data_IF_045495403251
#
_entry.id   IF_045495403251
#
_cell.length_a   1.000
_cell.length_b   1.000
_cell.length_c   1.000
_cell.angle_alpha   90.00
_cell.angle_beta   90.00
_cell.angle_gamma   90.00
#
_symmetry.space_group_name_H-M   'P 1'
#
loop_
_entity.id
_entity.type
_entity.pdbx_description
1 polymer ?
#
# COMPACT_ATOMS: atom_id res chain seq x y z
N UNK A 1 6.86 12.34 15.56
CA UNK A 1 5.68 11.67 14.71
C UNK A 1 4.93 12.87 13.73
N UNK A 2 5.18 12.34 12.53
CA UNK A 2 4.63 13.34 11.83
C UNK A 2 3.98 12.05 10.90
N UNK A 3 2.35 11.48 11.43
CA UNK A 3 1.68 10.74 10.80
C UNK A 3 1.42 10.84 9.37
N UNK A 4 0.66 10.51 8.04
CA UNK A 4 0.11 10.21 6.82
C UNK A 4 -1.05 10.99 7.24
N UNK A 5 -1.57 12.25 6.62
CA UNK A 5 -2.47 12.72 6.88
C UNK A 5 -3.30 12.13 5.85
N UNK A 6 -4.65 12.92 5.51
CA UNK A 6 -5.51 12.37 5.18
C UNK A 6 -5.26 13.61 3.96
N UNK A 7 -5.69 12.45 2.54
CA UNK A 7 -5.86 12.84 1.40
C UNK A 7 -5.48 12.25 0.26
N UNK A 8 -5.48 12.76 -0.82
CA UNK A 8 -5.00 11.89 -2.29
C UNK A 8 -3.79 11.70 -2.33
N UNK A 9 -2.56 10.56 -2.65
CA UNK A 9 -1.23 10.48 -2.83
C UNK A 9 -1.09 9.52 -4.08
N UNK A 10 0.04 9.85 -4.53
CA UNK A 10 1.01 8.31 -5.44
C UNK A 10 1.74 8.05 -4.12
N UNK A 11 1.46 6.35 -4.00
CA UNK A 11 2.25 5.62 -2.87
C UNK A 11 3.32 4.71 -3.70
N UNK A 12 4.47 5.49 -3.40
CA UNK A 12 5.59 4.98 -4.32
C UNK A 12 6.85 4.49 -3.42
N UNK A 13 7.56 3.27 -4.26
CA UNK A 13 8.65 2.33 -3.92
C UNK A 13 10.03 2.92 -4.75
N UNK A 14 11.12 3.31 -3.98
CA UNK A 14 12.49 3.91 -4.25
C UNK A 14 11.80 5.00 -5.00
N UNK A 15 10.88 5.85 -4.71
CA UNK A 15 10.53 6.85 -5.81
C UNK A 15 10.41 6.83 -7.20
N UNK A 16 10.17 5.34 -7.89
CA UNK A 16 10.20 5.23 -9.18
C UNK A 16 8.89 4.05 -9.99
N UNK A 17 8.89 2.87 -8.67
CA UNK A 17 7.81 1.96 -9.12
C UNK A 17 6.57 3.01 -8.24
N UNK A 18 5.43 2.55 -8.60
CA UNK A 18 4.31 2.78 -8.15
C UNK A 18 2.73 2.11 -8.14
N UNK A 19 2.72 2.54 -6.85
CA UNK A 19 1.71 1.18 -6.49
C UNK A 19 0.24 1.87 -7.35
N UNK A 20 -0.25 0.90 -8.12
CA UNK A 20 -1.62 0.71 -9.24
C UNK A 20 -2.42 -0.22 -8.75
N UNK A 21 -3.37 0.35 -8.88
CA UNK A 21 -4.82 -0.30 -9.38
C UNK A 21 -4.76 -0.67 -10.26
N UNK A 22 -4.95 -2.89 -10.63
CA UNK A 22 -4.35 -3.28 -11.71
C UNK A 22 -6.10 -3.84 -11.99
N UNK A 23 -5.99 -4.15 -13.52
CA UNK A 23 -7.47 -4.73 -14.23
C UNK A 23 -7.02 -6.16 -13.30
N UNK A 24 -8.37 -6.75 -12.90
CA UNK A 24 -8.82 -7.93 -12.09
C UNK A 24 -9.00 -8.02 -10.34
N UNK A 25 -8.49 -6.65 -10.13
CA UNK A 25 -8.68 -6.25 -8.88
C UNK A 25 -7.29 -6.16 -8.22
N UNK A 26 -6.16 -6.49 -8.71
CA UNK A 26 -4.95 -6.59 -8.34
C UNK A 26 -4.02 -5.57 -7.91
N UNK A 27 -3.35 -5.03 -6.86
CA UNK A 27 -2.59 -3.93 -6.98
C UNK A 27 -0.71 -4.34 -7.27
N UNK A 28 -0.59 -3.95 -7.88
CA UNK A 28 0.86 -4.09 -9.06
C UNK A 28 1.90 -2.99 -8.53
N UNK A 29 2.76 -2.51 -9.12
CA UNK A 29 3.70 -1.88 -9.43
C UNK A 29 4.43 -1.68 -10.83
N UNK A 30 4.17 -0.15 -10.90
CA UNK A 30 3.71 0.31 -12.41
C UNK A 30 5.10 1.70 -12.60
N UNK A 31 5.74 2.17 -13.30
CA UNK A 31 6.46 3.13 -13.47
C UNK A 31 5.43 4.28 -14.06
N UNK A 32 4.64 3.91 -14.90
CA UNK A 32 4.45 5.07 -15.43
C UNK A 32 3.06 5.67 -14.96
N UNK A 33 2.95 7.04 -15.06
CA UNK A 33 1.97 7.82 -14.24
C UNK A 33 0.78 7.90 -14.81
N UNK A 34 -0.36 7.62 -14.04
CA UNK A 34 -1.64 7.32 -14.62
C UNK A 34 -2.35 7.97 -13.23
N UNK A 35 -3.65 7.55 -13.75
CA UNK A 35 -4.85 8.28 -12.58
C UNK A 35 -4.92 6.66 -11.92
N UNK A 36 -4.72 5.56 -12.15
CA UNK A 36 -4.89 3.97 -11.64
C UNK A 36 -3.75 4.19 -10.55
N UNK A 37 -3.33 5.41 -9.94
CA UNK A 37 -2.22 5.42 -9.38
C UNK A 37 -2.55 6.73 -8.08
N UNK A 38 -3.45 7.12 -8.37
CA UNK A 38 -4.45 7.93 -7.36
C UNK A 38 -5.11 7.58 -5.96
N UNK A 39 -4.63 7.36 -5.36
CA UNK A 39 -4.83 6.74 -3.64
C UNK A 39 -5.60 7.76 -2.88
N UNK A 40 -6.99 7.38 -2.33
CA UNK A 40 -7.36 8.35 -1.04
C UNK A 40 -6.63 7.19 -0.19
N UNK A 41 -5.84 7.89 1.43
CA UNK A 41 -5.80 7.68 2.41
C UNK A 41 -6.10 8.10 3.41
N UNK A 42 -7.03 7.91 4.14
CA UNK A 42 -7.60 8.32 5.27
C UNK A 42 -7.63 7.38 6.72
N UNK A 43 -7.22 8.27 7.54
CA UNK A 43 -7.19 8.30 8.73
C UNK A 43 -8.52 7.36 9.38
N UNK A 44 -8.63 6.21 10.12
CA UNK A 44 -9.85 6.36 11.36
C UNK A 44 -9.86 6.22 12.56
N UNK A 45 -10.68 6.14 12.94
CA UNK A 45 -10.97 6.83 14.76
C UNK A 45 -10.13 5.73 15.71
N UNK A 46 -9.55 4.70 14.82
CA UNK A 46 -8.70 3.69 15.82
C UNK A 46 -6.95 3.72 15.58
N UNK A 47 -7.06 4.95 14.83
CA UNK A 47 -5.17 5.45 14.37
C UNK A 47 -4.99 4.12 13.53
N UNK A 48 -5.80 3.64 12.82
CA UNK A 48 -5.29 3.33 11.43
C UNK A 48 -6.08 3.65 10.15
N UNK A 49 -4.95 3.37 9.20
CA UNK A 49 -5.70 4.05 7.64
C UNK A 49 -6.61 2.92 6.83
N UNK A 50 -7.44 3.83 5.81
CA UNK A 50 -8.00 3.04 4.74
C UNK A 50 -7.53 3.74 3.79
N UNK A 51 -6.90 2.14 2.33
CA UNK A 51 -6.40 3.51 1.49
C UNK A 51 -7.29 2.95 -0.05
N UNK A 52 -7.80 3.81 -0.59
CA UNK A 52 -8.46 3.31 -1.44
C UNK A 52 -8.20 3.70 -3.01
N UNK A 53 -8.52 3.45 -4.20
CA UNK A 53 -8.38 4.39 -5.29
C UNK A 53 -9.49 5.48 -5.23
N UNK A 54 -8.47 6.25 -6.39
CA UNK A 54 -9.42 7.75 -5.84
C UNK A 54 -10.58 7.87 -6.64
N UNK A 55 -10.77 6.62 -7.82
CA UNK A 55 -11.90 6.73 -8.45
C UNK A 55 -12.70 5.45 -8.66
N UNK A 56 -12.70 5.10 -7.22
CA UNK A 56 -13.26 3.95 -6.65
C UNK A 56 -13.82 3.89 -5.08
N UNK A 57 -14.57 3.40 -4.94
CA UNK A 57 -15.58 2.47 -3.83
C UNK A 57 -14.89 1.75 -3.10
N UNK A 58 -13.57 1.11 -3.56
CA UNK A 58 -13.24 -0.26 -3.22
C UNK A 58 -11.74 0.05 -2.25
N UNK A 59 -11.31 -0.85 -1.49
CA UNK A 59 -10.39 -0.48 -0.48
C UNK A 59 -9.08 -1.55 -1.05
N UNK A 60 -8.01 -1.24 -0.68
CA UNK A 60 -6.60 -1.90 -0.90
C UNK A 60 -6.68 -2.55 0.17
N UNK A 61 -6.42 -4.02 0.16
CA UNK A 61 -6.99 -5.01 1.26
C UNK A 61 -6.41 -6.39 1.06
N UNK A 62 -6.76 -7.18 1.45
CA UNK A 62 -6.43 -8.67 2.08
C UNK A 62 -7.34 -9.36 2.23
N UNK A 63 -8.07 -10.60 2.47
CA UNK A 63 -8.61 -11.49 2.36
C UNK A 63 -8.75 -12.14 3.51
N UNK A 64 -9.60 -11.76 4.33
CA UNK A 64 -9.52 -12.67 5.86
C UNK A 64 -8.58 -12.39 6.85
N UNK A 65 -7.32 -13.32 7.05
CA UNK A 65 -6.64 -13.24 8.08
C UNK A 65 -5.45 -12.61 7.46
N UNK A 66 -4.63 -11.99 8.06
CA UNK A 66 -3.28 -11.22 7.42
C UNK A 66 -2.27 -12.66 7.08
N UNK A 67 -2.10 -13.51 6.45
CA UNK A 67 -0.94 -14.47 6.05
C UNK A 67 0.03 -13.70 5.00
N UNK A 68 1.45 -14.84 4.94
CA UNK A 68 2.76 -14.34 4.26
C UNK A 68 2.19 -14.59 3.04
N UNK A 69 2.75 -13.86 2.20
CA UNK A 69 2.93 -13.64 0.72
C UNK A 69 1.20 -13.43 0.03
N UNK A 70 0.18 -13.45 1.23
CA UNK A 70 -1.10 -13.24 0.77
C UNK A 70 -1.28 -12.02 -0.62
N UNK A 71 -1.79 -11.84 -1.30
CA UNK A 71 -1.78 -11.06 -2.53
C UNK A 71 -2.51 -9.54 -1.62
N UNK A 72 -2.06 -8.76 -2.05
CA UNK A 72 -2.92 -7.51 -1.66
C UNK A 72 -3.64 -6.73 -2.98
N UNK A 73 -5.00 -6.64 -2.78
CA UNK A 73 -5.86 -6.40 -3.90
C UNK A 73 -6.85 -5.43 -3.69
N UNK A 74 -7.44 -4.50 -4.68
CA UNK A 74 -8.71 -3.77 -4.43
C UNK A 74 -10.06 -4.88 -4.03
N UNK A 75 -9.84 -4.15 -3.31
CA UNK A 75 -11.77 -5.36 -2.83
C UNK A 75 -13.23 -4.35 -2.29
N UNK A 76 -14.16 -5.10 -1.95
CA UNK A 76 -14.98 -4.18 -1.67
C UNK A 76 -15.35 -4.41 0.13
N UNK A 77 -14.43 -4.62 0.61
CA UNK A 77 -13.90 -4.83 1.99
C UNK A 77 -12.73 -3.79 2.68
N UNK A 78 -13.59 -3.02 3.56
CA UNK A 78 -11.95 -2.28 4.03
C UNK A 78 -11.36 -2.80 4.90
N UNK A 79 -9.78 -2.97 4.09
CA UNK A 79 -8.76 -3.53 5.43
C UNK A 79 -8.51 -2.24 5.84
N UNK A 80 -7.96 -1.73 7.24
CA UNK A 80 -7.20 -1.14 8.02
C UNK A 80 -5.21 -1.40 7.88
N UNK A 81 -4.90 -0.61 7.75
CA UNK A 81 -3.43 -0.57 7.74
C UNK A 81 -3.25 0.47 8.76
N UNK A 82 -1.59 -0.05 9.06
CA UNK A 82 -0.77 0.36 10.50
C UNK A 82 0.47 1.53 9.33
N UNK A 83 0.19 2.99 9.53
CA UNK A 83 0.78 3.38 8.58
C UNK A 83 2.37 4.13 9.69
N UNK A 84 3.52 3.85 9.79
CA UNK A 84 4.47 4.40 10.95
C UNK A 84 5.80 4.85 9.91
N UNK A 85 6.85 5.88 10.66
CA UNK A 85 8.00 5.84 9.72
C UNK A 85 8.25 4.75 9.53
N UNK A 86 8.88 4.73 7.99
CA UNK A 86 10.01 3.47 7.58
C UNK A 86 11.21 3.19 8.03
N UNK A 87 11.89 2.09 7.57
CA UNK A 87 13.46 2.53 7.74
C UNK A 87 14.06 3.50 6.94
N UNK A 88 13.83 4.40 6.47
CA UNK A 88 14.42 5.14 5.12
C UNK A 88 13.80 7.13 6.19
N UNK A 89 14.88 7.87 5.70
CA UNK A 89 13.91 8.93 5.97
C UNK A 89 12.99 9.42 5.03
N UNK A 90 11.85 10.14 5.86
CA UNK A 90 11.06 10.45 4.97
C UNK A 90 10.45 9.13 3.76
N UNK A 91 10.36 7.81 4.59
CA UNK A 91 9.60 6.67 4.29
C UNK A 91 8.44 6.45 5.03
N UNK A 92 7.76 5.27 5.20
CA UNK A 92 6.67 4.64 6.05
C UNK A 92 6.80 3.15 5.79
N UNK A 93 6.73 2.58 6.78
CA UNK A 93 6.18 1.16 6.60
C UNK A 93 4.27 1.01 6.59
N UNK A 94 4.13 0.58 5.74
CA UNK A 94 2.63 0.26 5.95
C UNK A 94 2.52 -1.25 6.48
N UNK A 95 1.50 -1.84 7.20
CA UNK A 95 1.95 -3.03 8.16
C UNK A 95 0.55 -3.26 8.35
N UNK A 96 -0.11 -4.62 8.17
CA UNK A 96 -1.54 -5.13 8.46
C UNK A 96 -1.36 -5.30 9.85
N UNK A 97 -2.59 -4.91 10.63
CA UNK A 97 -2.36 -4.32 12.23
C UNK A 97 -2.29 -5.56 12.73
N UNK A 98 -1.63 -6.17 13.39
CA UNK A 98 -1.23 -7.43 14.68
C UNK A 98 -0.40 -8.64 14.21
N UNK A 99 0.26 -8.16 12.86
CA UNK A 99 0.34 -9.54 12.37
C UNK A 99 1.56 -9.39 12.15
N UNK A 100 2.69 -8.09 12.33
CA UNK A 100 4.06 -8.20 11.87
C UNK A 100 4.03 -8.15 10.58
N UNK A 101 2.90 -8.04 9.73
CA UNK A 101 3.31 -8.22 8.04
C UNK A 101 3.38 -6.50 7.28
N UNK A 102 3.42 -6.44 6.56
CA UNK A 102 3.89 -5.50 5.74
C UNK A 102 3.20 -5.15 4.26
N UNK A 103 2.79 -4.25 3.73
CA UNK A 103 2.76 -3.95 2.42
C UNK A 103 4.52 -4.34 1.59
N UNK A 104 4.34 -5.63 0.89
CA UNK A 104 5.92 -5.67 0.26
C UNK A 104 5.60 -6.03 -1.55
N UNK A 105 6.97 -6.74 -1.95
CA UNK A 105 6.43 -7.27 -3.35
C UNK A 105 6.09 -8.56 -3.14
N UNK A 106 5.49 -9.11 -3.90
CA UNK A 106 5.04 -10.62 -3.86
C UNK A 106 6.77 -11.78 -4.70
N UNK A 107 6.91 -12.27 -3.84
CA UNK A 107 8.22 -12.94 -4.41
C UNK A 107 8.06 -13.85 -5.58
N UNK A 108 7.20 -13.87 -6.53
CA UNK A 108 7.19 -14.56 -7.33
C UNK A 108 7.49 -13.47 -8.92
N UNK A 109 7.92 -13.95 -9.73
CA UNK A 109 8.94 -13.20 -10.88
C UNK A 109 7.97 -13.16 -11.72
N UNK A 110 6.84 -12.42 -11.67
CA UNK A 110 5.82 -12.15 -12.56
C UNK A 110 5.89 -10.86 -12.73
N UNK A 111 5.48 -10.44 -14.15
CA UNK A 111 5.41 -9.25 -14.62
C UNK A 111 3.67 -8.82 -14.74
N UNK A 112 3.39 -7.69 -14.26
CA UNK A 112 3.77 -6.24 -13.61
C UNK A 112 4.36 -7.16 -12.22
N UNK A 113 5.02 -6.64 -11.20
CA UNK A 113 5.49 -7.35 -10.36
C UNK A 113 4.33 -7.06 -9.19
N UNK A 114 3.43 -8.27 -8.60
CA UNK A 114 2.47 -8.21 -7.56
C UNK A 114 2.75 -7.73 -6.38
N UNK A 115 1.73 -6.82 -5.33
CA UNK A 115 1.76 -6.90 -4.31
C UNK A 115 1.21 -7.65 -3.07
N UNK A 116 1.80 -7.87 -2.15
CA UNK A 116 1.55 -8.91 -1.25
C UNK A 116 1.86 -8.29 0.39
N UNK A 117 1.41 -9.03 1.27
CA UNK A 117 1.67 -8.94 3.08
C UNK A 117 2.84 -9.95 2.89
N UNK A 118 4.10 -8.82 2.99
CA UNK A 118 5.48 -9.75 3.71
C UNK A 118 6.16 -9.61 5.04
N UNK A 119 6.71 -10.10 5.60
CA UNK A 119 7.82 -9.83 6.60
C UNK A 119 8.49 -8.61 5.86
N UNK A 120 8.16 -7.68 7.40
CA UNK A 120 9.43 -6.85 7.03
C UNK A 120 11.17 -7.28 6.96
N UNK A 121 11.91 -6.83 6.38
CA UNK A 121 13.64 -6.93 6.00
C UNK A 121 14.14 -5.91 5.92
N UNK A 122 15.20 -5.95 6.83
CA UNK A 122 16.45 -4.97 6.82
C UNK A 122 16.49 -4.21 5.59
N UNK A 123 16.59 -4.80 3.95
CA UNK A 123 16.54 -4.38 3.32
C UNK A 123 15.75 -3.07 2.57
N UNK A 124 14.49 -3.21 2.90
CA UNK A 124 13.34 -2.52 2.64
C UNK A 124 13.95 -1.16 2.88
N UNK A 125 12.81 -0.44 1.74
CA UNK A 125 13.36 1.03 1.62
C UNK A 125 12.48 1.80 2.32
N UNK A 126 11.07 1.35 2.65
CA UNK A 126 9.74 2.20 3.08
C UNK A 126 9.01 2.66 1.74
N UNK A 127 8.04 3.06 1.83
CA UNK A 127 6.82 3.40 0.89
C UNK A 127 7.11 5.08 1.14
N UNK A 128 6.85 5.63 -0.09
CA UNK A 128 7.43 7.28 -0.20
C UNK A 128 5.59 7.81 -0.87
N UNK A 129 4.56 8.65 0.31
CA UNK A 129 3.42 9.11 -0.23
C UNK A 129 3.77 10.75 -0.79
N UNK A 130 3.47 10.66 -2.04
CA UNK A 130 3.48 12.02 -2.93
C UNK A 130 2.31 12.42 -2.53
N UNK A 131 1.68 13.55 -2.36
CA UNK A 131 0.61 14.04 -2.08
C UNK A 131 0.00 14.80 -3.58
N UNK A 132 -1.21 13.88 -4.23
CA UNK A 132 -1.60 14.53 -5.48
C UNK A 132 -2.87 16.00 -5.42
N UNK A 133 -2.58 17.32 -5.66
CA UNK A 133 -3.26 18.26 -5.92
C UNK A 133 -4.64 18.39 -6.49
#
# INVERSE_FOLDING_TARGET
MAGVGDGVYRITLDGRQILTAFGGGDAVLLPERTDRQAWHVQKTEKETWVIRPADSSHFLGFDGEPETFERVRVSGQPSEWRIIDGPQSGTFTIGAPDSGLTLGLHPALVFPPLIALSPSFGEDKGWSFEKID
#
